data_IF_979963746042
#
_entry.id   IF_979963746042
#
_cell.length_a   1.000
_cell.length_b   1.000
_cell.length_c   1.000
_cell.angle_alpha   90.00
_cell.angle_beta   90.00
_cell.angle_gamma   90.00
#
_symmetry.space_group_name_H-M   'P 1'
#
loop_
_entity.id
_entity.type
_entity.pdbx_description
1 polymer ?
#
# COMPACT_ATOMS: atom_id res chain seq x y z
N UNK A 1 6.00 6.37 23.95
CA UNK A 1 4.98 6.18 23.39
C UNK A 1 4.50 6.92 21.77
N UNK A 2 4.68 8.33 21.69
CA UNK A 2 4.09 8.63 21.19
C UNK A 2 4.81 8.71 19.57
N UNK A 3 6.64 8.91 19.97
CA UNK A 3 7.18 8.57 18.70
C UNK A 3 7.04 7.30 18.15
N UNK A 4 6.98 6.04 18.39
CA UNK A 4 6.97 5.14 18.16
C UNK A 4 5.65 4.81 17.00
N UNK A 5 4.34 5.48 17.40
CA UNK A 5 2.88 6.02 16.35
C UNK A 5 3.38 6.66 15.48
N UNK A 6 4.39 7.89 15.78
CA UNK A 6 4.86 8.56 14.37
C UNK A 6 5.46 7.58 13.18
N UNK A 7 6.81 6.90 14.26
CA UNK A 7 7.21 5.97 13.13
C UNK A 7 6.86 5.28 12.23
N UNK A 8 5.55 4.25 12.87
CA UNK A 8 4.21 3.74 12.00
C UNK A 8 3.93 4.29 11.28
N UNK A 9 3.37 5.47 11.35
CA UNK A 9 2.73 6.68 10.49
C UNK A 9 3.78 7.12 9.47
N UNK A 10 4.82 7.05 8.99
CA UNK A 10 6.09 7.53 8.24
C UNK A 10 6.27 5.86 7.87
N UNK A 11 6.85 5.20 7.98
CA UNK A 11 6.77 3.80 7.71
C UNK A 11 5.56 3.31 6.62
N UNK A 12 4.17 3.54 6.86
CA UNK A 12 3.22 3.04 6.27
C UNK A 12 2.75 4.26 5.27
N UNK A 13 3.29 5.43 5.19
CA UNK A 13 3.89 6.22 4.00
C UNK A 13 4.33 5.92 2.99
N UNK A 14 5.87 4.99 3.13
CA UNK A 14 6.81 4.69 2.30
C UNK A 14 6.30 3.48 1.17
N UNK A 15 6.64 3.82 -0.08
CA UNK A 15 6.10 3.23 -1.12
C UNK A 15 6.95 1.35 -0.58
N UNK A 16 6.79 0.19 -0.76
CA UNK A 16 7.13 -0.78 -0.86
C UNK A 16 6.66 -1.36 0.85
N UNK A 17 6.77 -0.74 1.57
CA UNK A 17 6.82 -1.10 2.90
C UNK A 17 5.15 -0.79 3.16
N UNK A 18 4.76 0.45 3.19
CA UNK A 18 3.40 0.59 3.48
C UNK A 18 2.73 0.32 4.68
N UNK A 19 1.33 -0.18 4.81
CA UNK A 19 1.01 -0.66 5.80
C UNK A 19 1.19 -2.34 6.28
N UNK A 20 1.98 -2.83 5.35
CA UNK A 20 2.43 -4.06 5.61
C UNK A 20 3.26 -4.39 6.25
N UNK A 21 4.34 -3.76 5.77
CA UNK A 21 5.69 -3.86 6.96
C UNK A 21 5.15 -2.84 8.19
N UNK A 22 4.33 -2.05 8.55
CA UNK A 22 4.16 -0.86 10.04
C UNK A 22 2.80 -1.76 10.83
N UNK A 23 1.93 -2.81 10.37
CA UNK A 23 1.55 -3.66 10.93
C UNK A 23 2.44 -4.42 12.10
N UNK A 24 3.15 -5.41 11.04
CA UNK A 24 4.18 -6.08 11.68
C UNK A 24 5.25 -5.57 12.72
N UNK A 25 5.85 -4.40 12.51
CA UNK A 25 6.15 -3.63 13.23
C UNK A 25 5.81 -3.16 14.73
N UNK A 26 4.54 -2.71 14.45
CA UNK A 26 3.61 -2.90 15.74
C UNK A 26 3.66 -3.62 16.40
N UNK A 27 3.17 -4.93 15.90
CA UNK A 27 3.23 -6.35 17.11
C UNK A 27 4.46 -6.33 17.62
N UNK A 28 5.56 -6.41 17.06
CA UNK A 28 7.26 -7.09 17.41
C UNK A 28 7.51 -5.80 18.58
N UNK A 29 7.21 -4.64 18.39
CA UNK A 29 7.40 -3.81 18.99
C UNK A 29 6.46 -3.69 20.35
N UNK A 30 5.50 -4.53 20.53
CA UNK A 30 4.58 -4.50 21.55
C UNK A 30 3.49 -3.68 21.63
N UNK A 31 3.45 -2.77 20.66
CA UNK A 31 2.08 -1.68 20.34
C UNK A 31 1.05 -2.37 20.43
N UNK A 32 -0.13 -1.74 21.14
CA UNK A 32 -1.44 -1.94 20.97
C UNK A 32 -2.17 -1.89 19.17
N UNK A 33 -2.48 -2.77 19.01
CA UNK A 33 -2.83 -3.44 17.44
C UNK A 33 -3.74 -2.43 16.74
N UNK A 34 -4.67 -1.78 17.86
CA UNK A 34 -5.84 -0.96 17.11
C UNK A 34 -5.66 0.28 16.78
N UNK A 35 -4.97 1.19 17.60
CA UNK A 35 -4.50 2.55 17.52
C UNK A 35 -3.58 2.35 16.48
N UNK A 36 -2.38 1.27 16.73
CA UNK A 36 -1.53 0.93 15.66
C UNK A 36 -2.13 1.08 13.81
N UNK A 37 -3.06 0.21 13.82
CA UNK A 37 -4.07 -0.41 12.08
C UNK A 37 -4.48 0.83 11.81
N UNK A 38 -5.14 1.75 12.95
CA UNK A 38 -6.02 3.39 12.69
C UNK A 38 -4.50 4.36 12.45
N UNK A 39 -3.43 4.22 12.53
CA UNK A 39 -2.42 5.69 12.11
C UNK A 39 -1.41 4.76 10.97
N UNK A 40 -1.81 3.08 10.70
CA UNK A 40 -1.14 2.74 9.76
C UNK A 40 -2.08 2.82 8.62
N UNK A 41 -3.20 3.17 8.68
CA UNK A 41 -4.45 3.01 7.13
C UNK A 41 -4.63 4.52 7.23
N UNK A 42 -3.96 5.45 7.97
CA UNK A 42 -4.11 7.02 8.08
C UNK A 42 -2.89 7.21 7.45
N UNK A 43 -1.88 7.00 7.45
CA UNK A 43 -0.84 7.27 7.59
C UNK A 43 -0.43 6.69 5.69
N UNK A 44 -1.11 5.74 5.42
CA UNK A 44 -1.08 5.07 4.32
C UNK A 44 -2.02 5.46 2.99
N UNK A 45 -2.76 6.03 3.48
CA UNK A 45 -4.11 7.10 2.77
C UNK A 45 -3.97 8.12 2.37
N UNK A 46 -2.71 8.51 3.11
CA UNK A 46 -2.14 10.35 2.93
C UNK A 46 -1.86 10.29 1.94
N UNK A 47 -0.88 9.54 1.28
CA UNK A 47 -0.35 9.72 0.07
C UNK A 47 -1.12 8.98 -1.50
N UNK A 48 -2.20 8.25 -1.03
CA UNK A 48 -2.92 7.69 -2.08
C UNK A 48 -3.34 9.50 -2.97
N UNK A 49 -4.37 10.00 -2.61
CA UNK A 49 -4.57 11.45 -3.18
C UNK A 49 -3.46 11.95 -4.02
N UNK A 50 -2.50 12.32 -3.38
CA UNK A 50 -1.57 12.80 -4.20
C UNK A 50 -0.76 11.78 -5.34
N UNK A 51 -0.57 10.50 -5.05
CA UNK A 51 -0.01 9.59 -6.08
C UNK A 51 -0.97 9.67 -7.46
N UNK A 52 -2.37 9.81 -6.75
CA UNK A 52 -3.12 9.35 -8.28
C UNK A 52 -3.25 11.04 -9.31
N UNK A 53 -3.01 11.95 -8.51
CA UNK A 53 -3.33 13.46 -9.40
C UNK A 53 -1.67 13.36 -10.00
N UNK A 54 -0.47 12.99 -9.21
CA UNK A 54 0.78 13.88 -9.29
C UNK A 54 1.93 12.66 -9.60
N UNK A 55 1.48 11.21 -9.33
CA UNK A 55 2.30 10.71 -9.26
C UNK A 55 3.11 10.16 -10.93
N UNK A 56 1.74 9.92 -11.82
CA UNK A 56 2.19 9.92 -13.21
C UNK A 56 3.15 10.84 -14.27
N UNK A 57 3.18 12.51 -13.59
CA UNK A 57 3.70 13.36 -13.94
C UNK A 57 4.93 13.26 -13.53
N UNK A 58 5.37 12.89 -11.99
CA UNK A 58 6.72 13.46 -11.14
C UNK A 58 7.03 12.10 -11.58
N UNK A 59 7.03 11.05 -11.44
CA UNK A 59 7.09 9.57 -11.48
C UNK A 59 8.42 9.81 -13.09
N UNK A 60 7.39 10.22 -14.38
CA UNK A 60 8.20 10.03 -15.80
C UNK A 60 9.20 11.30 -15.45
N UNK A 61 8.85 12.28 -14.85
CA UNK A 61 9.99 13.54 -14.67
C UNK A 61 11.06 13.02 -14.24
N UNK A 62 11.17 12.04 -13.20
CA UNK A 62 12.30 11.65 -12.32
C UNK A 62 12.88 10.41 -12.97
N UNK A 63 12.39 9.75 -13.60
CA UNK A 63 12.97 9.00 -13.95
C UNK A 63 14.37 8.49 -14.90
N UNK A 64 14.13 10.03 -15.64
CA UNK A 64 15.22 10.54 -16.49
C UNK A 64 16.42 11.52 -15.56
N UNK A 65 16.39 11.40 -14.19
CA UNK A 65 17.31 12.24 -13.18
C UNK A 65 18.21 11.26 -12.77
N UNK A 66 19.30 11.24 -12.94
CA UNK A 66 20.91 10.69 -12.41
C UNK A 66 20.92 10.34 -11.11
N UNK A 67 20.85 9.63 -10.28
CA UNK A 67 20.34 9.02 -9.25
C UNK A 67 19.18 8.31 -8.60
N UNK A 68 18.08 9.14 -8.73
CA UNK A 68 16.78 8.94 -8.56
C UNK A 68 16.02 8.45 -9.92
N UNK A 69 16.45 7.93 -10.90
CA UNK A 69 16.05 8.12 -11.76
C UNK A 69 15.92 6.50 -11.97
N UNK A 70 16.19 5.28 -11.74
CA UNK A 70 16.26 3.99 -10.91
C UNK A 70 14.72 3.68 -10.56
N UNK A 71 15.11 4.18 -9.10
CA UNK A 71 13.83 4.68 -8.45
C UNK A 71 12.38 4.47 -8.59
N UNK A 72 12.66 5.41 -9.77
CA UNK A 72 11.47 6.03 -10.26
C UNK A 72 11.08 5.24 -11.62
N UNK A 73 11.61 4.58 -12.08
CA UNK A 73 11.58 4.02 -13.65
C UNK A 73 10.85 2.32 -12.92
N UNK A 74 11.67 1.86 -11.74
CA UNK A 74 11.06 1.12 -10.79
C UNK A 74 9.40 1.20 -10.27
N UNK A 75 8.95 1.83 -9.73
CA UNK A 75 7.97 2.76 -9.48
C UNK A 75 6.65 2.36 -10.66
N UNK A 76 7.58 3.06 -11.94
CA UNK A 76 6.22 3.03 -13.21
C UNK A 76 6.32 1.86 -13.70
N UNK A 77 7.36 0.88 -13.99
CA UNK A 77 7.04 -0.46 -14.37
C UNK A 77 6.21 -1.37 -13.30
N UNK A 78 6.28 -0.81 -11.88
CA UNK A 78 5.57 -1.66 -11.02
C UNK A 78 3.80 -0.84 -11.16
N UNK A 79 3.91 0.04 -11.27
CA UNK A 79 2.77 0.62 -11.68
C UNK A 79 1.90 0.16 -13.26
N UNK A 80 2.36 0.29 -14.26
CA UNK A 80 2.65 -0.79 -15.57
C UNK A 80 2.18 -2.29 -15.27
N UNK A 81 3.06 -2.87 -14.80
CA UNK A 81 2.42 -4.35 -14.58
C UNK A 81 0.91 -3.96 -13.17
N UNK A 82 0.98 -3.82 -12.59
CA UNK A 82 -0.35 -3.78 -11.65
C UNK A 82 -1.23 -3.17 -12.46
N UNK A 83 -1.34 -2.05 -13.53
CA UNK A 83 -2.59 -1.70 -14.35
C UNK A 83 -2.82 -2.93 -15.35
N UNK A 84 -1.77 -3.62 -15.97
CA UNK A 84 -1.74 -4.88 -16.54
C UNK A 84 -3.14 -5.82 -15.91
N UNK A 85 -2.04 -6.12 -15.00
CA UNK A 85 -2.94 -7.30 -14.32
C UNK A 85 -4.22 -7.30 -13.56
N UNK A 86 -4.39 -5.62 -13.73
CA UNK A 86 -5.51 -4.90 -12.92
C UNK A 86 -6.81 -5.38 -14.11
N UNK A 87 -6.09 -4.73 -15.52
CA UNK A 87 -6.77 -5.00 -17.08
C UNK A 87 -7.17 -5.96 -17.19
N UNK A 88 -6.29 -7.25 -17.08
CA UNK A 88 -6.80 -8.90 -17.16
C UNK A 88 -7.77 -9.35 -16.42
N UNK A 89 -8.11 -8.51 -15.11
CA UNK A 89 -8.84 -9.04 -13.91
C UNK A 89 -10.09 -7.79 -14.05
N UNK A 90 -10.22 -6.71 -15.07
CA UNK A 90 -10.93 -6.05 -15.19
C UNK A 90 -12.77 -6.44 -15.76
N UNK A 91 -12.38 -7.75 -16.09
CA UNK A 91 -13.56 -8.25 -17.15
C UNK A 91 -14.86 -8.34 -16.44
N UNK A 92 -14.61 -8.15 -15.11
CA UNK A 92 -15.85 -8.39 -14.05
C UNK A 92 -16.07 -7.22 -12.72
N UNK A 93 -15.57 -5.97 -12.92
CA UNK A 93 -15.33 -4.67 -12.48
C UNK A 93 -14.04 -4.02 -11.78
N UNK A 94 -13.72 -2.65 -12.56
CA UNK A 94 -12.66 -2.32 -12.42
C UNK A 94 -12.16 -1.95 -10.81
N UNK A 95 -13.32 -1.27 -10.23
CA UNK A 95 -13.27 -1.21 -8.55
C UNK A 95 -12.92 -2.56 -7.90
N UNK A 96 -13.37 -3.12 -8.36
CA UNK A 96 -13.48 -4.60 -6.91
C UNK A 96 -11.91 -5.05 -7.38
N UNK A 97 -11.43 -5.26 -8.95
CA UNK A 97 -10.18 -5.77 -9.00
C UNK A 97 -8.85 -5.06 -8.47
N UNK A 98 -9.35 -3.84 -8.35
CA UNK A 98 -8.45 -2.18 -7.71
C UNK A 98 -8.13 -2.78 -6.03
N UNK A 99 -9.49 -2.95 -5.61
CA UNK A 99 -9.82 -2.82 -4.34
C UNK A 99 -9.04 -4.95 -3.77
N UNK A 100 -9.43 -5.65 -4.60
CA UNK A 100 -8.16 -7.08 -4.17
C UNK A 100 -7.02 -6.93 -4.27
N UNK A 101 -6.79 -6.11 -6.01
CA UNK A 101 -4.92 -5.77 -5.84
C UNK A 101 -4.68 -4.95 -4.13
N UNK A 102 -5.10 -4.32 -4.10
CA UNK A 102 -4.32 -3.62 -2.56
C UNK A 102 -4.55 -4.02 -1.56
N UNK A 103 -5.58 -5.48 -1.63
CA UNK A 103 -6.42 -5.33 -0.08
C UNK A 103 -5.70 -7.15 -0.06
N UNK A 104 -5.04 -7.95 -0.60
CA UNK A 104 -4.26 -9.19 -0.45
C UNK A 104 -3.14 -9.02 -0.79
N UNK A 105 -2.29 -8.95 0.61
CA UNK A 105 -0.92 -8.36 0.53
C UNK A 105 -0.22 -9.45 0.07
N UNK A 106 0.61 -9.15 -1.48
CA UNK A 106 1.41 -9.98 -2.14
C UNK A 106 2.43 -8.55 -2.35
N UNK A 107 3.58 -9.15 -2.79
CA UNK A 107 4.51 -8.05 -3.09
C UNK A 107 4.61 -7.52 -4.40
N UNK A 108 5.12 -6.77 -4.31
CA UNK A 108 4.66 -5.27 -5.41
C UNK A 108 2.74 -5.12 -5.94
N UNK A 109 2.15 -5.20 -4.84
CA UNK A 109 0.97 -4.95 -4.73
C UNK A 109 0.86 -3.72 -3.51
N UNK A 110 -0.30 -2.89 -3.61
CA UNK A 110 -0.41 -2.11 -2.62
C UNK A 110 -1.27 -0.67 -2.77
N UNK A 111 -1.04 -0.02 -2.14
CA UNK A 111 -1.87 1.73 -2.11
C UNK A 111 -1.90 1.66 -3.04
N UNK A 112 0.11 2.12 -2.85
CA UNK A 112 1.25 3.18 -3.69
C UNK A 112 0.94 2.29 -5.26
N UNK A 113 0.93 0.80 -5.43
CA UNK A 113 1.02 0.06 -6.67
C UNK A 113 -0.23 0.66 -7.13
N UNK A 114 -1.34 0.35 -6.80
CA UNK A 114 -2.74 0.31 -7.30
C UNK A 114 -3.33 1.67 -7.80
N UNK A 115 -2.88 2.66 -6.71
CA UNK A 115 -3.29 3.85 -7.03
C UNK A 115 -2.52 4.65 -8.61
N UNK A 116 -1.63 4.21 -8.63
CA UNK A 116 -0.69 4.15 -9.88
C UNK A 116 -1.39 3.60 -11.31
N UNK A 117 -1.27 2.22 -10.89
CA UNK A 117 -2.11 1.61 -12.16
C UNK A 117 -3.78 2.52 -12.17
N UNK A 118 -4.49 2.49 -11.27
CA UNK A 118 -5.66 2.97 -11.42
C UNK A 118 -5.22 4.36 -12.32
N UNK A 119 -4.90 5.06 -11.98
CA UNK A 119 -4.26 5.89 -12.65
C UNK A 119 -3.96 6.41 -14.13
N UNK A 120 -3.04 5.27 -14.61
CA UNK A 120 -2.58 4.19 -16.05
C UNK A 120 -4.02 4.12 -16.67
N UNK A 121 -5.32 3.32 -16.15
CA UNK A 121 -6.01 2.96 -16.36
C UNK A 121 -7.48 3.66 -16.35
N UNK A 122 -6.86 5.28 -15.90
CA UNK A 122 -8.10 6.06 -16.47
C UNK A 122 -9.42 5.82 -15.46
N UNK A 123 -9.41 5.37 -14.42
CA UNK A 123 -10.57 5.26 -13.22
C UNK A 123 -10.44 6.25 -12.95
N UNK A 124 -11.86 6.55 -12.79
CA UNK A 124 -12.37 7.65 -11.86
C UNK A 124 -11.48 8.11 -10.32
N UNK A 125 -10.59 9.33 -9.88
CA UNK A 125 -10.41 9.48 -9.19
C UNK A 125 -11.46 8.75 -7.60
N UNK A 126 -12.88 9.43 -7.73
CA UNK A 126 -13.32 8.46 -6.49
C UNK A 126 -13.11 7.22 -6.30
N UNK A 127 -13.84 6.83 -7.38
CA UNK A 127 -13.48 4.86 -7.44
C UNK A 127 -12.19 4.45 -6.74
N UNK A 128 -10.95 5.18 -7.35
CA UNK A 128 -9.82 4.83 -7.06
C UNK A 128 -9.42 4.76 -5.46
N UNK A 129 -9.68 6.47 -4.77
CA UNK A 129 -9.64 6.40 -3.26
C UNK A 129 -10.54 5.43 -2.79
N UNK A 130 -11.41 5.41 -2.93
CA UNK A 130 -12.56 4.20 -2.48
C UNK A 130 -11.80 3.00 -2.55
N UNK A 131 -11.74 2.20 -3.65
CA UNK A 131 -11.41 1.21 -3.63
C UNK A 131 -9.96 0.93 -3.07
N UNK A 132 -8.69 1.60 -2.98
CA UNK A 132 -7.76 1.64 -2.92
C UNK A 132 -7.76 1.79 -0.54
N UNK A 133 -9.04 2.83 -0.70
CA UNK A 133 -9.11 3.01 0.76
C UNK A 133 -10.14 1.22 1.17
N UNK A 134 -10.77 0.85 0.67
CA UNK A 134 -11.18 -0.81 1.20
C UNK A 134 -10.54 -1.77 0.77
N UNK A 135 -9.53 -1.65 0.31
CA UNK A 135 -8.18 -2.40 0.22
C UNK A 135 -7.34 -2.36 1.35
N UNK A 136 -6.69 -1.42 1.40
CA UNK A 136 -6.02 -0.83 2.95
C UNK A 136 -6.29 -1.42 4.19
N UNK A 137 -7.75 -1.33 3.76
CA UNK A 137 -8.69 -1.72 5.46
C UNK A 137 -8.50 -3.54 5.40
N UNK A 138 -8.93 -3.87 4.18
CA UNK A 138 -8.60 -5.69 4.21
C UNK A 138 -7.41 -6.18 4.31
N UNK A 139 -6.34 -5.29 3.75
CA UNK A 139 -4.79 -5.49 3.76
C UNK A 139 -4.48 -5.32 5.49
N UNK A 140 -5.06 -4.78 6.02
CA UNK A 140 -4.93 -4.24 7.45
C UNK A 140 -4.91 -5.29 8.33
N UNK A 141 -6.35 -6.06 7.98
CA UNK A 141 -6.85 -7.36 8.69
C UNK A 141 -5.99 -8.51 8.75
N UNK A 142 -5.54 -8.64 7.39
CA UNK A 142 -5.39 -10.09 7.41
C UNK A 142 -3.66 -9.67 7.99
N UNK A 143 -2.64 -8.69 7.45
CA UNK A 143 -1.54 -8.06 8.01
C UNK A 143 -1.60 -7.94 9.84
N UNK A 144 -2.74 -7.85 10.53
CA UNK A 144 -3.08 -7.93 12.04
C UNK A 144 -2.85 -9.70 11.92
N UNK A 145 -4.15 -9.66 12.17
CA UNK A 145 -4.49 -11.33 12.15
C UNK A 145 -3.09 -12.10 12.03
N UNK A 146 -2.16 -12.19 10.57
CA UNK A 146 -1.25 -12.98 10.23
C UNK A 146 -0.19 -12.38 11.10
N UNK A 147 0.17 -11.22 11.68
CA UNK A 147 1.20 -11.11 12.20
C UNK A 147 1.03 -11.26 14.04
N UNK A 148 -0.20 -11.32 14.58
CA UNK A 148 -0.21 -11.92 15.97
C UNK A 148 -0.30 -12.97 16.06
N UNK A 149 -1.38 -13.84 14.78
CA UNK A 149 -0.89 -15.80 14.86
C UNK A 149 0.32 -15.91 14.74
N UNK A 150 1.38 -15.45 13.80
CA UNK A 150 2.25 -15.85 13.81
C UNK A 150 3.76 -15.28 15.12
N UNK A 151 3.27 -14.38 15.56
CA UNK A 151 4.42 -14.01 16.51
C UNK A 151 3.55 -14.71 17.94
N UNK A 152 2.62 -15.28 17.78
CA UNK A 152 2.10 -16.39 19.29
C UNK A 152 2.52 -17.63 18.89
N UNK A 153 2.75 -18.14 17.96
CA UNK A 153 3.38 -19.32 17.32
C UNK A 153 5.04 -19.68 17.78
N UNK A 154 5.95 -17.97 17.39
CA UNK A 154 6.95 -18.24 17.71
C UNK A 154 6.98 -18.35 19.40
N UNK A 155 6.43 -17.49 20.18
CA UNK A 155 6.34 -17.72 21.23
C UNK A 155 6.08 -18.78 21.72
N UNK A 156 5.49 -19.71 21.28
CA UNK A 156 4.92 -21.06 22.27
C UNK A 156 5.95 -22.29 21.50
N UNK A 157 7.13 -21.64 20.42
CA UNK A 157 8.25 -22.44 20.40
C UNK A 157 9.41 -22.44 21.42
N UNK A 158 9.25 -21.61 22.13
CA UNK A 158 10.65 -21.32 23.13
C UNK A 158 9.70 -20.88 25.00
#
# INVERSE_FOLDING_TARGET
>A
MFVKYLILFFISMVPIVELRGAIPYSVVFGLPLIPSYIICVIGNMLPVPFIYLFARKILIWGSDKKGIGKFFRFCLEKGEKGGQKLKEKAGRGTFVALLLFVGIPLPGTGAWTGTLAASLLDMDFKSSILACMGGVLLAGIIMAVASTGVFNAILALF
#
